data_IF_541449445950
#
_entry.id   IF_541449445950
#
_cell.length_a   1.000
_cell.length_b   1.000
_cell.length_c   1.000
_cell.angle_alpha   90.00
_cell.angle_beta   90.00
_cell.angle_gamma   90.00
#
_symmetry.space_group_name_H-M   'P 1'
#
loop_
_entity.id
_entity.type
_entity.pdbx_description
1 polymer ?
#
# COMPACT_ATOMS: atom_id res chain seq x y z
N UNK A 1 -14.03 -21.98 31.84
CA UNK A 1 -14.52 -21.09 32.15
C UNK A 1 -14.65 -20.80 30.49
N UNK A 2 -15.48 -20.79 29.73
CA UNK A 2 -15.63 -20.21 28.80
C UNK A 2 -16.51 -18.71 29.13
N UNK A 3 -15.95 -17.84 29.11
CA UNK A 3 -16.33 -16.93 29.73
C UNK A 3 -17.35 -16.32 28.77
N UNK A 4 -18.19 -15.43 29.47
CA UNK A 4 -19.34 -14.35 28.91
C UNK A 4 -19.60 -14.14 26.91
N UNK A 5 -20.52 -15.03 26.65
CA UNK A 5 -20.75 -15.72 24.93
C UNK A 5 -20.14 -14.62 24.56
N UNK A 6 -18.83 -15.27 23.33
CA UNK A 6 -18.73 -14.28 21.75
C UNK A 6 -20.10 -14.54 21.08
N UNK A 7 -20.62 -13.70 20.61
CA UNK A 7 -21.71 -14.13 19.60
C UNK A 7 -21.01 -14.10 18.34
N UNK A 8 -21.65 -14.38 16.86
CA UNK A 8 -21.16 -14.44 15.66
C UNK A 8 -20.61 -12.81 15.82
N UNK A 9 -21.22 -12.05 15.68
CA UNK A 9 -21.20 -10.30 15.48
C UNK A 9 -19.44 -10.14 15.95
N UNK A 10 -18.97 -10.73 17.17
CA UNK A 10 -17.90 -10.81 17.44
C UNK A 10 -16.54 -11.85 16.86
N UNK A 11 -17.21 -12.66 16.54
CA UNK A 11 -16.78 -13.96 16.18
C UNK A 11 -15.88 -13.59 14.62
N UNK A 12 -16.65 -13.07 13.73
CA UNK A 12 -16.57 -12.22 12.72
C UNK A 12 -15.62 -11.11 12.46
N UNK A 13 -15.88 -10.47 13.36
CA UNK A 13 -14.94 -9.26 13.38
C UNK A 13 -13.27 -9.65 14.12
N UNK A 14 -13.69 -10.41 14.94
CA UNK A 14 -12.64 -11.13 15.46
C UNK A 14 -11.63 -11.93 14.11
N UNK A 15 -12.20 -12.28 13.31
CA UNK A 15 -11.99 -13.39 12.09
C UNK A 15 -11.38 -12.17 11.13
N UNK A 16 -11.90 -11.40 10.61
CA UNK A 16 -11.59 -10.02 9.78
C UNK A 16 -10.39 -9.79 10.39
N UNK A 17 -10.05 -8.86 11.12
CA UNK A 17 -9.29 -8.23 11.83
C UNK A 17 -7.97 -9.64 11.99
N UNK A 18 -8.04 -10.93 11.99
CA UNK A 18 -6.70 -11.80 11.99
C UNK A 18 -6.83 -11.60 10.40
N UNK A 19 -7.83 -12.04 9.59
CA UNK A 19 -7.52 -12.00 8.68
C UNK A 19 -6.78 -10.58 7.73
N UNK A 20 -7.08 -9.75 7.98
CA UNK A 20 -6.80 -8.66 7.49
C UNK A 20 -4.69 -8.17 7.90
N UNK A 21 -4.65 -8.56 9.10
CA UNK A 21 -3.23 -8.76 9.60
C UNK A 21 -2.40 -9.81 8.40
N UNK A 22 -3.37 -10.90 8.36
CA UNK A 22 -2.60 -11.74 7.78
C UNK A 22 -2.21 -11.35 6.04
N UNK A 23 -3.35 -10.83 5.73
CA UNK A 23 -3.13 -10.55 4.33
C UNK A 23 -2.10 -9.57 4.49
N UNK A 24 -1.93 -8.47 5.17
CA UNK A 24 -0.77 -7.38 5.17
C UNK A 24 0.43 -7.72 5.41
N UNK A 25 0.79 -9.18 5.94
CA UNK A 25 1.77 -9.37 6.23
C UNK A 25 2.47 -10.36 4.81
N UNK A 26 1.53 -11.09 4.03
CA UNK A 26 1.52 -12.07 2.83
C UNK A 26 2.02 -10.57 1.36
N UNK A 27 1.11 -9.09 1.99
CA UNK A 27 1.53 -8.43 0.88
C UNK A 27 3.08 -7.57 0.84
N UNK A 28 3.46 -7.56 2.48
CA UNK A 28 4.31 -7.62 2.83
C UNK A 28 6.11 -8.52 2.05
N UNK A 29 5.68 -9.86 2.81
CA UNK A 29 6.17 -10.76 2.27
C UNK A 29 6.67 -10.75 0.58
N UNK A 30 5.67 -10.86 0.24
CA UNK A 30 5.59 -10.86 -1.86
C UNK A 30 6.42 -9.77 -2.24
N UNK A 31 5.94 -8.55 -1.47
CA UNK A 31 6.69 -7.57 -1.90
C UNK A 31 8.57 -7.54 -2.01
N UNK A 32 9.23 -7.63 -0.87
CA UNK A 32 9.99 -8.38 -0.07
C UNK A 32 10.99 -9.66 -1.20
N UNK A 33 10.01 -10.92 -1.60
CA UNK A 33 10.52 -11.86 -1.67
C UNK A 33 10.72 -10.57 -3.60
N UNK A 34 9.72 -10.17 -3.97
CA UNK A 34 9.95 -9.55 -5.52
C UNK A 34 11.30 -8.76 -5.70
N UNK A 35 11.17 -7.88 -4.38
CA UNK A 35 12.40 -6.87 -4.15
C UNK A 35 13.84 -8.22 -4.57
N UNK A 36 13.74 -9.12 -3.58
CA UNK A 36 14.93 -9.86 -3.62
C UNK A 36 15.19 -10.73 -4.73
N UNK A 37 14.49 -11.35 -5.45
CA UNK A 37 14.22 -11.75 -7.36
C UNK A 37 14.69 -10.96 -8.20
N UNK A 38 14.44 -9.49 -8.36
CA UNK A 38 14.84 -8.48 -8.82
C UNK A 38 16.33 -8.18 -8.33
N UNK A 39 16.75 -8.25 -7.48
CA UNK A 39 18.14 -8.11 -6.97
C UNK A 39 19.17 -9.26 -7.17
N UNK A 40 18.79 -10.41 -7.09
CA UNK A 40 19.13 -11.47 -7.73
C UNK A 40 19.56 -11.85 -9.55
N UNK A 41 18.55 -11.17 -9.90
CA UNK A 41 18.50 -11.04 -11.20
C UNK A 41 19.69 -10.56 -12.28
N UNK A 42 20.24 -11.30 -12.94
CA UNK A 42 21.53 -11.17 -13.84
C UNK A 42 21.50 -9.53 -14.73
N UNK A 43 20.49 -9.47 -15.61
CA UNK A 43 20.01 -8.66 -16.15
C UNK A 43 19.84 -6.80 -15.61
N UNK A 44 19.36 -6.92 -14.38
CA UNK A 44 19.59 -5.70 -13.38
C UNK A 44 21.07 -5.80 -13.04
N UNK A 45 21.79 -6.37 -12.50
CA UNK A 45 23.15 -6.66 -12.35
C UNK A 45 23.68 -5.89 -13.09
N UNK A 46 23.55 -6.11 -14.59
CA UNK A 46 24.10 -5.45 -15.53
C UNK A 46 23.95 -3.73 -15.64
N UNK A 47 22.61 -3.69 -15.24
CA UNK A 47 22.17 -2.15 -15.46
C UNK A 47 22.18 -1.67 -14.37
N UNK A 48 22.27 -1.86 -13.42
CA UNK A 48 22.03 -1.01 -12.05
C UNK A 48 23.00 -1.41 -10.73
N UNK A 49 23.65 -0.51 -9.65
CA UNK A 49 23.95 -0.94 -9.16
C UNK A 49 23.72 -0.82 -7.71
N UNK A 50 23.58 -1.44 -6.68
CA UNK A 50 22.77 -1.77 -5.44
C UNK A 50 23.73 -0.55 -4.43
N UNK A 51 22.90 0.54 -4.07
CA UNK A 51 23.48 1.21 -3.22
C UNK A 51 22.88 1.17 -1.89
N UNK A 52 22.06 0.68 -1.43
CA UNK A 52 20.84 0.78 -0.23
C UNK A 52 19.70 -0.11 0.04
N UNK A 53 19.73 -0.39 1.32
CA UNK A 53 17.87 -1.18 1.68
C UNK A 53 17.31 0.15 2.08
N UNK A 54 16.43 0.84 1.76
CA UNK A 54 15.28 1.70 2.58
C UNK A 54 13.60 0.90 3.21
N UNK A 55 13.41 1.70 4.08
CA UNK A 55 11.85 1.11 4.06
C UNK A 55 10.76 1.94 3.72
N UNK A 56 9.48 1.44 3.04
CA UNK A 56 8.66 2.16 2.62
C UNK A 56 7.39 1.52 3.60
N UNK A 57 6.72 2.74 4.35
CA UNK A 57 5.08 2.37 4.52
C UNK A 57 4.24 2.88 3.02
N UNK A 58 3.29 2.23 3.04
CA UNK A 58 2.05 2.49 2.19
C UNK A 58 0.54 1.88 3.14
N UNK A 59 -0.17 2.93 2.96
CA UNK A 59 -1.57 2.83 3.50
C UNK A 59 -2.48 1.79 1.91
N UNK A 60 -2.45 0.92 2.62
CA UNK A 60 -3.64 -0.06 1.39
C UNK A 60 -5.25 -0.31 1.74
N UNK A 61 -5.84 -0.88 0.91
CA UNK A 61 -7.35 -1.07 1.36
C UNK A 61 -7.19 -2.27 2.72
N UNK A 62 -6.13 -3.10 3.11
CA UNK A 62 -5.78 -4.08 4.29
C UNK A 62 -5.28 -3.08 5.46
N UNK A 63 -4.87 -2.08 5.49
CA UNK A 63 -4.58 -1.22 6.17
C UNK A 63 -3.09 -1.03 6.01
N UNK A 64 -2.12 -0.22 7.08
CA UNK A 64 -0.67 -0.16 6.60
C UNK A 64 -0.12 -1.32 6.39
N UNK A 65 0.63 -0.94 5.78
CA UNK A 65 2.12 -2.09 5.45
C UNK A 65 3.29 -1.19 5.96
N UNK A 66 4.36 -2.33 6.15
CA UNK A 66 5.82 -1.54 5.77
C UNK A 66 6.65 -2.82 5.52
N UNK A 67 7.72 -2.59 4.49
CA UNK A 67 8.49 -3.32 3.80
C UNK A 67 9.69 -2.37 3.68
N UNK A 68 10.64 -3.59 3.41
CA UNK A 68 12.10 -2.70 2.75
C UNK A 68 12.08 -3.49 1.42
N UNK A 69 13.07 -2.56 0.70
CA UNK A 69 13.25 -2.05 -0.76
C UNK A 69 14.72 -1.72 -0.97
N UNK A 70 15.22 -2.25 -2.18
CA UNK A 70 16.40 -1.69 -2.55
C UNK A 70 16.47 -0.44 -3.40
N UNK A 71 17.66 0.21 -3.33
CA UNK A 71 17.71 1.37 -3.96
C UNK A 71 18.69 1.30 -4.74
N UNK A 72 18.69 1.54 -6.36
CA UNK A 72 19.50 0.99 -6.92
C UNK A 72 19.99 2.50 -7.70
N UNK A 73 21.31 2.77 -8.24
CA UNK A 73 21.45 3.74 -9.44
C UNK A 73 21.70 3.06 -10.65
N UNK A 74 21.33 3.77 -11.77
CA UNK A 74 21.22 3.09 -13.32
C UNK A 74 22.84 3.26 -13.53
N UNK A 75 23.19 2.73 -14.18
CA UNK A 75 24.90 2.47 -14.50
C UNK A 75 24.36 3.50 -16.42
N UNK A 76 23.46 3.24 -16.76
CA UNK A 76 23.30 4.39 -17.91
C UNK A 76 23.20 5.79 -18.07
N UNK A 77 22.74 6.29 -17.02
CA UNK A 77 22.05 7.36 -16.83
C UNK A 77 22.64 8.21 -15.35
N UNK A 78 22.96 7.29 -14.22
CA UNK A 78 23.14 7.52 -12.94
C UNK A 78 21.70 7.84 -12.54
N UNK A 79 20.57 7.72 -12.90
CA UNK A 79 19.41 7.96 -12.38
C UNK A 79 19.04 6.55 -11.47
N UNK A 80 18.35 7.30 -9.89
CA UNK A 80 17.84 6.50 -8.97
C UNK A 80 16.34 5.84 -9.00
N UNK A 81 16.57 4.95 -8.78
CA UNK A 81 14.90 4.29 -8.26
C UNK A 81 14.36 3.20 -7.74
N UNK A 82 13.48 2.66 -7.31
CA UNK A 82 13.53 1.12 -6.48
C UNK A 82 12.60 0.45 -7.39
N UNK A 83 13.59 -0.34 -8.01
CA UNK A 83 13.08 -1.22 -9.05
C UNK A 83 11.75 -2.25 -8.60
N UNK A 84 11.62 -2.48 -7.28
CA UNK A 84 10.40 -3.35 -6.96
C UNK A 84 8.64 -2.53 -7.15
N UNK A 85 9.14 -0.93 -6.78
CA UNK A 85 8.28 0.26 -6.78
C UNK A 85 7.96 0.26 -7.94
N UNK A 86 8.88 0.47 -9.18
CA UNK A 86 8.34 0.49 -10.73
C UNK A 86 7.61 -0.94 -11.15
N UNK A 87 7.77 -1.76 -10.69
CA UNK A 87 7.80 -3.25 -10.92
C UNK A 87 6.15 -3.16 -10.27
N UNK A 88 5.60 -2.21 -9.36
CA UNK A 88 3.90 -2.28 -8.31
C UNK A 88 3.40 -1.62 -9.35
N UNK A 89 4.00 -0.34 -9.64
CA UNK A 89 3.63 0.71 -9.82
C UNK A 89 3.71 1.95 -8.93
N UNK A 90 4.10 1.47 -8.13
CA UNK A 90 4.09 2.49 -6.75
C UNK A 90 4.83 3.90 -6.66
N UNK A 91 4.15 4.70 -6.98
CA UNK A 91 4.91 5.64 -7.32
C UNK A 91 5.99 6.48 -6.10
N UNK A 92 7.19 7.27 -6.07
CA UNK A 92 7.71 7.51 -5.26
C UNK A 92 7.84 7.90 -3.71
N UNK A 93 6.62 8.76 -4.43
CA UNK A 93 6.38 9.89 -3.37
C UNK A 93 5.02 9.29 -2.52
N UNK A 94 4.32 8.01 -2.97
CA UNK A 94 3.35 7.46 -2.49
C UNK A 94 3.03 6.88 -1.25
N UNK A 95 2.29 7.04 -0.72
CA UNK A 95 1.80 6.70 0.52
C UNK A 95 0.99 6.18 0.88
N UNK A 96 0.21 6.55 -0.11
CA UNK A 96 -1.69 5.70 -0.23
C UNK A 96 -1.32 5.26 -1.56
N UNK A 97 -2.07 3.49 -1.65
CA UNK A 97 -2.42 3.05 -2.64
C UNK A 97 -3.33 3.37 -3.28
N UNK A 98 -3.32 3.16 -4.61
CA UNK A 98 -4.42 3.47 -5.42
C UNK A 98 -5.65 3.56 -5.70
N UNK A 99 -6.03 2.11 -5.23
CA UNK A 99 -7.14 0.96 -4.62
C UNK A 99 -7.99 2.00 -3.39
N UNK A 100 -7.10 2.26 -2.31
CA UNK A 100 -7.24 3.35 -1.25
C UNK A 100 -7.86 4.46 -1.65
N UNK A 101 -7.61 5.70 -2.86
CA UNK A 101 -7.87 6.32 -3.22
C UNK A 101 -9.41 6.39 -3.99
N UNK A 102 -9.49 5.28 -4.95
CA UNK A 102 -10.39 4.94 -5.51
C UNK A 102 -11.72 4.95 -4.62
N UNK A 103 -11.34 3.80 -3.86
CA UNK A 103 -12.41 3.82 -2.51
C UNK A 103 -13.22 4.99 -1.39
N UNK A 104 -12.04 6.06 -1.80
CA UNK A 104 -12.53 7.23 -1.21
C UNK A 104 -13.54 8.09 -1.86
N UNK A 105 -13.22 7.93 -2.91
CA UNK A 105 -14.02 8.63 -4.21
C UNK A 105 -15.53 7.95 -4.59
N UNK A 106 -15.56 6.71 -4.32
CA UNK A 106 -16.86 6.27 -4.21
C UNK A 106 -17.73 6.56 -2.97
N UNK A 107 -16.98 6.36 -1.87
CA UNK A 107 -17.44 6.56 -0.43
C UNK A 107 -17.79 8.45 -0.54
N UNK A 108 -17.55 8.97 -1.06
CA UNK A 108 -17.56 10.26 -1.04
C UNK A 108 -18.84 10.69 -2.28
N UNK A 109 -18.70 9.99 -3.44
CA UNK A 109 -19.98 10.51 -4.23
C UNK A 109 -21.70 9.53 -3.56
N UNK A 110 -21.16 8.79 -2.62
CA UNK A 110 -22.17 7.65 -2.00
C UNK A 110 -22.97 8.70 -0.99
N UNK A 111 -21.90 8.74 -0.27
CA UNK A 111 -22.03 9.52 1.51
C UNK A 111 -21.17 10.61 1.65
N UNK A 112 -21.90 11.52 2.40
CA UNK A 112 -21.32 13.21 3.14
C UNK A 112 -19.65 12.67 3.42
N UNK A 113 -18.48 13.66 3.00
CA UNK A 113 -16.99 13.71 2.90
C UNK A 113 -16.63 13.07 4.53
N UNK A 114 -17.29 13.04 5.90
CA UNK A 114 -17.40 12.93 6.77
C UNK A 114 -17.74 11.41 7.43
N UNK A 115 -18.23 10.53 6.47
CA UNK A 115 -18.25 9.05 6.86
C UNK A 115 -17.28 8.30 5.78
N UNK A 116 -16.82 8.88 4.74
CA UNK A 116 -16.31 8.38 3.79
C UNK A 116 -14.75 7.42 4.20
N UNK A 117 -14.51 8.69 5.11
CA UNK A 117 -12.73 8.00 5.53
C UNK A 117 -12.92 6.90 6.18
N UNK A 118 -14.16 6.37 7.00
CA UNK A 118 -14.05 4.99 7.84
C UNK A 118 -14.24 3.91 7.07
N UNK A 119 -14.29 3.87 5.83
CA UNK A 119 -14.93 2.75 4.94
C UNK A 119 -13.60 2.33 3.69
N UNK A 120 -13.15 3.59 3.49
CA UNK A 120 -11.71 3.27 2.87
C UNK A 120 -10.72 2.34 2.95
N UNK A 121 -10.46 2.63 4.48
CA UNK A 121 -9.42 1.57 4.94
C UNK A 121 -9.12 1.57 6.44
N UNK A 122 -8.46 1.11 7.65
CA UNK A 122 -9.15 1.04 8.68
C UNK A 122 -8.07 1.85 9.18
N UNK A 123 -7.26 2.66 8.89
CA UNK A 123 -6.46 4.02 9.13
C UNK A 123 -7.27 5.20 8.67
N UNK A 124 -6.96 6.40 9.91
CA UNK A 124 -7.76 7.40 9.60
C UNK A 124 -6.71 8.25 8.66
N UNK A 125 -7.42 8.59 7.99
CA UNK A 125 -6.66 9.36 6.86
C UNK A 125 -7.41 11.07 6.84
N UNK A 126 -6.67 11.76 6.84
CA UNK A 126 -6.88 13.64 7.01
C UNK A 126 -7.81 13.73 6.07
N UNK A 127 -8.91 15.07 6.22
CA UNK A 127 -9.67 15.52 4.88
C UNK A 127 -8.79 15.62 4.05
N UNK A 128 -7.51 16.34 4.02
CA UNK A 128 -6.40 16.95 2.87
C UNK A 128 -6.38 15.88 2.31
N UNK A 129 -6.14 14.61 2.57
CA UNK A 129 -5.53 13.57 1.82
C UNK A 129 -6.77 13.06 1.01
N UNK A 130 -7.88 13.00 1.49
CA UNK A 130 -8.75 12.58 1.32
C UNK A 130 -9.21 13.66 -0.29
N UNK A 131 -9.38 14.87 -0.42
CA UNK A 131 -9.90 16.45 -0.90
C UNK A 131 -8.52 15.44 -2.54
N UNK A 132 -7.38 15.22 -2.02
CA UNK A 132 -6.15 15.34 -2.88
C UNK A 132 -6.41 14.12 -3.53
N UNK A 133 -6.75 12.98 -3.12
CA UNK A 133 -7.50 11.81 -3.89
C UNK A 133 -8.48 12.06 -4.75
N UNK A 134 -9.08 12.61 -4.24
CA UNK A 134 -10.46 13.16 -5.00
C UNK A 134 -10.19 13.61 -6.37
N UNK A 135 -9.25 14.68 -6.30
CA UNK A 135 -8.90 15.41 -7.28
C UNK A 135 -7.90 14.95 -8.51
N UNK A 136 -6.77 13.80 -7.41
CA UNK A 136 -5.76 13.16 -8.44
C UNK A 136 -6.69 12.18 -9.60
N UNK A 137 -8.23 11.69 -9.15
CA UNK A 137 -8.66 10.94 -9.54
C UNK A 137 -9.57 11.96 -10.90
N UNK A 138 -10.09 12.43 -10.05
CA UNK A 138 -10.90 13.24 -11.14
C UNK A 138 -10.48 14.21 -12.34
N UNK A 139 -8.89 14.39 -12.09
CA UNK A 139 -8.01 14.97 -12.79
C UNK A 139 -7.88 13.60 -14.16
N UNK A 140 -8.19 12.53 -14.42
CA UNK A 140 -7.90 11.55 -14.92
C UNK A 140 -9.28 10.99 -15.57
N UNK A 141 -10.25 11.59 -15.58
CA UNK A 141 -11.57 11.64 -16.38
C UNK A 141 -12.08 12.54 -16.96
N UNK A 142 -11.23 13.87 -17.44
CA UNK A 142 -11.06 15.10 -18.22
C UNK A 142 -10.68 14.63 -19.92
#
# INVERSE_FOLDING_TARGET
>A
MLNKGMNITELVARIKELTDKLGRGAIEAIIEELDRIIKEDKRRKEKWVVERKDKKRLTTVLGDIEYERTYYKSKEDGRYTYLVDDALEIGRHDRIEKGVKIKLVENAIEESYERSSKKACPEELSKQTVLNAIREIGEVEV
#
